data_IF_472340522467
#
_entry.id   IF_472340522467
#
_cell.length_a   1.000
_cell.length_b   1.000
_cell.length_c   1.000
_cell.angle_alpha   90.00
_cell.angle_beta   90.00
_cell.angle_gamma   90.00
#
_symmetry.space_group_name_H-M   'P 1'
#
loop_
_entity.id
_entity.type
_entity.pdbx_description
1 polymer ?
#
# COMPACT_ATOMS: atom_id res chain seq x y z
N UNK A 1 -12.21 -25.59 -24.90
CA UNK A 1 -10.99 -25.64 -24.19
C UNK A 1 -10.36 -24.81 -24.02
N UNK A 2 -10.29 -23.86 -24.11
CA UNK A 2 -9.55 -22.33 -23.94
C UNK A 2 -10.13 -21.40 -22.67
N UNK A 3 -11.27 -21.29 -22.35
CA UNK A 3 -11.99 -20.57 -21.45
C UNK A 3 -11.94 -20.72 -20.08
N UNK A 4 -11.52 -22.41 -20.19
CA UNK A 4 -11.86 -22.83 -18.58
C UNK A 4 -10.20 -22.61 -17.64
N UNK A 5 -9.01 -22.70 -18.49
CA UNK A 5 -7.47 -22.34 -18.16
C UNK A 5 -7.27 -21.13 -17.76
N UNK A 6 -7.68 -20.33 -18.64
CA UNK A 6 -7.83 -18.69 -18.29
C UNK A 6 -8.66 -18.08 -17.20
N UNK A 7 -9.60 -19.09 -16.94
CA UNK A 7 -10.75 -18.61 -15.93
C UNK A 7 -9.89 -19.25 -14.68
N UNK A 8 -9.24 -20.41 -14.74
CA UNK A 8 -8.47 -21.08 -13.50
C UNK A 8 -7.13 -20.26 -12.95
N UNK A 9 -6.54 -19.69 -14.36
CA UNK A 9 -5.40 -19.08 -13.74
C UNK A 9 -5.44 -17.66 -13.51
N UNK A 10 -6.60 -16.74 -13.92
CA UNK A 10 -6.82 -15.75 -13.34
C UNK A 10 -7.39 -15.84 -11.58
N UNK A 11 -8.02 -16.48 -11.45
CA UNK A 11 -8.70 -17.18 -9.89
C UNK A 11 -7.14 -17.42 -8.91
N UNK A 12 -6.43 -18.11 -9.51
CA UNK A 12 -4.97 -18.47 -9.30
C UNK A 12 -4.46 -17.40 -8.66
N UNK A 13 -4.33 -16.39 -9.77
CA UNK A 13 -3.31 -15.06 -9.48
C UNK A 13 -4.12 -14.12 -8.46
N UNK A 14 -5.60 -13.90 -8.76
CA UNK A 14 -5.99 -13.34 -7.75
C UNK A 14 -6.07 -13.96 -6.39
N UNK A 15 -5.88 -14.66 -6.23
CA UNK A 15 -6.06 -15.44 -4.58
C UNK A 15 -3.99 -15.25 -4.04
N UNK A 16 -3.48 -15.81 -5.26
CA UNK A 16 -2.49 -15.65 -4.80
C UNK A 16 -1.62 -14.02 -4.08
N UNK A 17 -2.11 -13.04 -5.03
CA UNK A 17 -1.92 -11.73 -4.97
C UNK A 17 -2.89 -11.26 -3.54
N UNK A 18 -4.00 -11.34 -3.81
CA UNK A 18 -4.69 -11.13 -2.23
C UNK A 18 -3.78 -12.26 -0.97
N UNK A 19 -3.54 -13.16 -1.36
CA UNK A 19 -2.59 -13.44 0.21
C UNK A 19 -1.55 -12.33 0.27
N UNK A 20 -0.43 -11.92 -0.61
CA UNK A 20 0.39 -11.36 -0.30
C UNK A 20 0.06 -9.63 0.03
N UNK A 21 -1.11 -9.38 -0.63
CA UNK A 21 -1.38 -7.80 0.33
C UNK A 21 -1.89 -8.11 1.53
N UNK A 22 -2.92 -9.05 1.96
CA UNK A 22 -3.44 -9.83 3.48
C UNK A 22 -2.01 -9.79 4.19
N UNK A 23 -1.20 -10.59 4.16
CA UNK A 23 0.57 -10.25 4.27
C UNK A 23 1.07 -9.43 5.02
N UNK A 24 1.19 -8.56 3.77
CA UNK A 24 1.78 -6.90 4.27
C UNK A 24 0.99 -6.37 4.47
N UNK A 25 -0.56 -5.99 4.98
CA UNK A 25 -1.31 -5.52 5.43
C UNK A 25 -1.42 -5.64 7.29
N UNK A 26 -0.87 -6.98 7.63
CA UNK A 26 -0.46 -7.37 9.00
C UNK A 26 1.03 -6.78 9.39
N UNK A 27 1.59 -7.07 8.45
CA UNK A 27 3.32 -6.17 9.03
C UNK A 27 2.70 -4.93 8.73
N UNK A 28 2.27 -4.36 7.91
CA UNK A 28 2.24 -2.57 8.14
C UNK A 28 1.42 -2.33 8.63
N UNK A 29 0.95 -3.25 9.74
CA UNK A 29 -0.02 -2.38 11.18
C UNK A 29 0.98 -2.58 12.46
N UNK A 30 1.87 -3.87 12.18
CA UNK A 30 2.67 -3.81 13.38
C UNK A 30 3.76 -2.84 12.87
N UNK A 31 4.59 -2.31 11.62
CA UNK A 31 5.55 -1.50 11.87
C UNK A 31 5.09 -0.33 12.56
N UNK A 32 3.61 0.07 12.64
CA UNK A 32 3.51 1.28 13.22
C UNK A 32 3.53 1.09 14.51
N UNK A 33 3.66 0.20 15.58
CA UNK A 33 3.61 -0.10 16.59
C UNK A 33 5.41 0.43 16.96
N UNK A 34 6.45 0.95 16.21
CA UNK A 34 7.79 0.96 16.69
C UNK A 34 7.64 2.76 17.01
N UNK A 35 8.22 2.79 17.90
CA UNK A 35 8.18 3.79 19.00
C UNK A 35 9.62 4.68 19.00
N UNK A 36 9.85 4.45 17.73
CA UNK A 36 11.60 5.40 16.48
C UNK A 36 10.99 6.43 15.93
N UNK A 37 11.25 7.92 15.83
CA UNK A 37 10.61 8.76 14.89
C UNK A 37 10.57 8.22 13.51
N UNK A 38 10.30 8.35 12.67
CA UNK A 38 10.53 8.16 11.34
C UNK A 38 10.84 6.88 10.60
N UNK A 39 11.18 5.69 11.64
CA UNK A 39 11.65 4.43 11.62
C UNK A 39 10.53 3.82 11.16
N UNK A 40 9.41 3.84 11.63
CA UNK A 40 8.19 3.17 11.27
C UNK A 40 7.64 3.50 9.84
N UNK A 41 7.69 4.95 9.63
CA UNK A 41 7.37 5.34 7.98
C UNK A 41 8.34 4.61 6.96
N UNK A 42 9.67 4.12 7.71
CA UNK A 42 10.40 3.49 6.81
C UNK A 42 10.49 2.27 6.58
N UNK A 43 9.94 1.42 7.52
CA UNK A 43 9.60 0.06 7.89
C UNK A 43 8.30 -0.04 7.37
N UNK A 44 7.24 0.88 7.52
CA UNK A 44 5.83 0.72 6.43
C UNK A 44 6.20 0.64 4.70
N UNK A 45 6.87 1.56 4.44
CA UNK A 45 7.23 2.03 2.81
C UNK A 45 8.60 0.42 2.65
N UNK A 46 9.19 0.00 3.57
CA UNK A 46 10.09 -0.92 3.08
C UNK A 46 8.80 -2.19 3.54
N UNK A 47 7.98 -2.40 3.78
CA UNK A 47 6.87 -3.58 3.73
C UNK A 47 6.02 -3.40 2.30
N UNK A 48 6.07 -2.19 1.64
CA UNK A 48 4.94 -1.86 0.61
C UNK A 48 5.74 -2.14 -0.80
N UNK A 49 7.37 -1.83 -0.32
CA UNK A 49 7.82 -2.16 -1.67
C UNK A 49 7.82 -3.66 -1.55
N UNK A 50 8.24 -3.91 -0.35
CA UNK A 50 8.35 -5.77 -0.54
C UNK A 50 7.35 -6.75 -1.34
N UNK A 51 5.97 -6.03 -0.88
CA UNK A 51 4.60 -6.27 -1.02
C UNK A 51 4.50 -6.03 -2.68
N UNK A 52 5.47 -4.76 -3.34
CA UNK A 52 4.68 -4.46 -4.58
C UNK A 52 6.14 -5.50 -5.64
N UNK A 53 6.83 -6.22 -4.81
CA UNK A 53 7.68 -6.76 -6.01
C UNK A 53 7.46 -8.17 -5.54
N UNK A 54 6.88 -8.78 -4.84
CA UNK A 54 6.06 -9.97 -4.49
C UNK A 54 5.15 -10.19 -5.65
N UNK A 55 4.34 -8.72 -5.68
CA UNK A 55 2.78 -9.30 -6.34
C UNK A 55 3.19 -9.08 -8.11
N UNK A 56 4.25 -8.25 -8.24
CA UNK A 56 5.25 -8.22 -9.50
C UNK A 56 5.68 -9.82 -9.71
N UNK A 57 5.72 -10.73 -8.97
CA UNK A 57 6.67 -11.77 -9.36
C UNK A 57 5.40 -12.62 -9.48
N UNK A 58 3.93 -12.63 -8.51
CA UNK A 58 3.21 -13.33 -8.96
C UNK A 58 2.26 -13.29 -10.45
N UNK A 59 2.65 -11.98 -10.74
CA UNK A 59 2.54 -11.40 -12.28
C UNK A 59 3.17 -11.80 -13.48
N UNK A 60 3.95 -12.34 -12.94
CA UNK A 60 5.13 -13.13 -14.27
C UNK A 60 6.25 -11.53 -14.78
N UNK A 61 5.93 -10.33 -14.09
CA UNK A 61 6.61 -8.96 -14.16
C UNK A 61 7.92 -9.28 -13.63
N UNK A 62 8.84 -8.15 -13.99
CA UNK A 62 10.23 -8.05 -12.94
C UNK A 62 9.83 -7.04 -12.29
N UNK A 63 10.79 -7.73 -10.85
CA UNK A 63 10.74 -7.32 -9.57
C UNK A 63 11.70 -6.33 -9.41
N UNK A 64 12.82 -6.15 -10.22
CA UNK A 64 13.48 -5.20 -10.10
C UNK A 64 13.39 -4.05 -10.56
N UNK A 65 12.70 -3.08 -9.65
CA UNK A 65 12.90 -1.41 -10.11
C UNK A 65 13.42 -1.14 -8.77
N UNK A 66 14.46 0.11 -9.14
CA UNK A 66 15.10 1.04 -8.38
C UNK A 66 14.50 2.22 -8.18
N UNK A 67 13.83 2.47 -8.83
CA UNK A 67 12.91 3.87 -8.67
C UNK A 67 11.08 3.48 -7.34
N UNK A 68 11.14 1.80 -7.59
CA UNK A 68 9.87 1.70 -7.07
C UNK A 68 10.02 2.51 -5.66
N UNK A 69 11.23 2.30 -4.63
CA UNK A 69 10.52 3.21 -2.82
C UNK A 69 10.36 4.34 -3.73
N UNK A 70 10.63 5.40 -4.94
CA UNK A 70 10.41 6.87 -4.66
C UNK A 70 9.06 6.34 -5.27
N UNK A 71 8.42 5.86 -6.18
CA UNK A 71 7.34 5.82 -6.06
C UNK A 71 6.40 5.05 -5.25
N UNK A 72 6.67 4.44 -3.94
CA UNK A 72 5.94 3.94 -3.24
C UNK A 72 6.00 5.35 -2.34
N UNK A 73 6.89 6.38 -1.77
CA UNK A 73 6.71 7.29 -1.70
C UNK A 73 5.69 8.46 -2.03
N UNK A 74 6.13 8.66 -3.08
CA UNK A 74 4.74 9.61 -3.67
C UNK A 74 3.59 8.91 -3.62
N UNK A 75 2.94 7.64 -3.34
CA UNK A 75 1.66 6.96 -3.36
C UNK A 75 1.32 7.26 -2.08
N UNK A 76 2.01 7.38 -0.96
CA UNK A 76 2.11 8.02 0.49
C UNK A 76 1.97 8.86 0.24
N UNK A 77 2.88 10.03 -0.42
CA UNK A 77 2.27 11.41 -0.35
C UNK A 77 1.06 12.00 -0.63
N UNK A 78 0.60 10.89 -1.70
CA UNK A 78 -0.64 11.29 -1.80
C UNK A 78 -1.80 11.21 -0.79
N UNK A 79 -1.56 10.28 -0.14
CA UNK A 79 -2.83 9.59 0.70
C UNK A 79 -2.17 10.26 1.96
N UNK A 80 -1.47 11.02 2.70
CA UNK A 80 -1.39 11.88 4.03
C UNK A 80 -2.15 12.52 4.16
N UNK A 81 -2.57 13.82 2.84
CA UNK A 81 -3.14 14.83 3.15
C UNK A 81 -4.68 14.42 3.05
N UNK A 82 -5.07 13.04 2.69
CA UNK A 82 -6.41 12.63 2.79
C UNK A 82 -6.60 12.12 3.49
N UNK A 83 -5.82 11.29 4.77
CA UNK A 83 -5.72 10.87 5.47
C UNK A 83 -5.96 12.00 6.74
N UNK A 84 -5.35 13.08 6.70
CA UNK A 84 -5.51 14.21 7.53
C UNK A 84 -6.93 14.76 7.29
N UNK A 85 -7.41 15.33 6.37
CA UNK A 85 -8.58 16.05 6.09
C UNK A 85 -9.93 14.88 6.69
N UNK A 86 -9.57 13.34 6.83
CA UNK A 86 -10.67 12.47 6.99
C UNK A 86 -10.78 12.34 8.83
N UNK A 87 -9.56 13.07 9.05
CA UNK A 87 -9.69 12.71 10.84
C UNK A 87 -8.47 11.36 11.60
N UNK A 88 -8.24 10.14 10.13
CA UNK A 88 -7.58 9.27 10.69
C UNK A 88 -6.12 9.67 11.57
N UNK A 89 -5.41 10.50 10.87
CA UNK A 89 -4.10 11.17 11.75
C UNK A 89 -4.46 12.84 11.98
N UNK A 90 -5.51 13.17 11.60
CA UNK A 90 -5.86 14.59 12.19
C UNK A 90 -5.91 14.68 13.31
N UNK A 91 -6.53 13.47 14.36
CA UNK A 91 -7.26 13.64 15.91
C UNK A 91 -5.87 13.29 16.24
N UNK A 92 -4.78 12.85 15.72
CA UNK A 92 -3.67 12.33 16.73
C UNK A 92 -2.26 13.43 16.80
N UNK A 93 -2.48 14.42 15.91
CA UNK A 93 -1.25 15.42 16.03
C UNK A 93 -1.56 16.50 17.17
N UNK A 94 -2.59 16.45 17.74
CA UNK A 94 -2.31 17.14 19.27
C UNK A 94 -1.86 16.82 20.25
N UNK A 95 -1.11 15.82 20.44
CA UNK A 95 -1.03 15.39 21.88
C UNK A 95 0.62 15.61 22.58
N UNK A 96 1.29 16.41 21.67
CA UNK A 96 2.44 16.65 22.53
C UNK A 96 3.25 17.95 22.19
N UNK A 97 3.19 19.06 23.15
CA UNK A 97 4.06 20.42 22.25
C UNK A 97 5.22 19.91 22.72
N UNK A 98 6.55 19.81 22.14
CA UNK A 98 7.41 20.06 22.43
C UNK A 98 8.91 18.95 21.93
N UNK A 99 8.44 18.01 21.24
CA UNK A 99 8.85 16.63 20.63
C UNK A 99 8.09 15.56 20.54
N UNK A 100 7.73 15.49 19.20
CA UNK A 100 7.19 13.99 18.56
C UNK A 100 5.47 14.35 18.34
N UNK A 101 5.24 14.25 16.76
CA UNK A 101 3.66 13.65 16.92
C UNK A 101 3.76 11.73 17.29
N UNK A 102 3.20 11.61 18.37
CA UNK A 102 2.74 10.45 18.32
C UNK A 102 1.09 10.51 17.24
N UNK A 103 1.06 10.20 15.90
CA UNK A 103 0.27 9.73 15.43
C UNK A 103 -0.36 8.65 16.52
N UNK A 104 -1.35 8.47 16.91
CA UNK A 104 -1.54 7.50 17.92
C UNK A 104 -1.44 6.37 17.64
N UNK A 105 -0.94 5.18 17.55
CA UNK A 105 -0.70 4.23 17.00
C UNK A 105 -1.75 3.09 16.78
N UNK A 106 -2.98 3.39 16.87
CA UNK A 106 -4.61 2.83 16.49
C UNK A 106 -4.38 3.76 15.00
N UNK A 107 -3.89 5.23 14.79
CA UNK A 107 -4.56 5.77 13.30
C UNK A 107 -3.72 5.47 12.65
N UNK A 108 -2.03 5.40 12.89
CA UNK A 108 -1.27 4.98 12.48
C UNK A 108 -1.18 3.42 11.81
N UNK A 109 -1.50 2.59 12.65
CA UNK A 109 -2.07 1.42 12.34
C UNK A 109 -2.88 1.41 11.24
N UNK A 110 -4.14 1.82 11.02
CA UNK A 110 -5.05 1.96 10.26
C UNK A 110 -4.75 2.70 8.79
N UNK A 111 -3.97 3.67 9.00
CA UNK A 111 -3.19 4.34 8.01
C UNK A 111 -2.57 3.55 7.46
N UNK A 112 -1.47 2.88 7.77
CA UNK A 112 -0.70 1.72 8.04
C UNK A 112 -1.16 0.45 6.94
N UNK A 113 -2.61 0.22 7.50
CA UNK A 113 -3.31 -1.20 6.45
C UNK A 113 -4.35 -0.86 5.49
N UNK A 114 -4.87 0.39 5.47
CA UNK A 114 -5.33 0.63 4.21
C UNK A 114 -4.69 1.11 3.29
N UNK A 115 -3.77 2.19 3.53
CA UNK A 115 -2.46 2.61 2.22
C UNK A 115 -2.30 1.36 1.85
N UNK A 116 -1.21 0.32 2.96
CA UNK A 116 -0.88 -1.06 1.80
C UNK A 116 -2.11 -1.57 1.28
N UNK A 117 -3.04 -1.66 1.56
CA UNK A 117 -4.37 -2.85 1.14
C UNK A 117 -4.77 -1.86 -0.50
N UNK A 118 -4.69 -0.47 -0.78
CA UNK A 118 -5.23 0.24 -1.35
C UNK A 118 -3.49 0.20 -2.29
N UNK A 119 -2.33 0.66 -2.06
CA UNK A 119 -1.46 0.14 -3.03
C UNK A 119 -1.34 -1.00 -3.39
N UNK A 120 -1.43 -1.97 -2.86
CA UNK A 120 -1.34 -3.18 -3.44
C UNK A 120 -3.11 -3.46 -4.48
N UNK A 121 -4.31 -3.06 -4.40
CA UNK A 121 -4.94 -3.02 -5.07
C UNK A 121 -4.41 -2.02 -6.32
N UNK A 122 -3.99 -1.07 -6.65
CA UNK A 122 -3.23 -0.76 -7.48
C UNK A 122 -2.47 -1.27 -8.22
N UNK A 123 -1.55 -2.00 -8.01
CA UNK A 123 -0.70 -2.70 -8.54
C UNK A 123 -1.44 -3.83 -8.88
N UNK A 124 -1.88 -4.74 -8.43
CA UNK A 124 -2.55 -5.85 -9.10
C UNK A 124 -3.10 -5.17 -10.19
N UNK A 125 -4.23 -4.41 -10.37
CA UNK A 125 -4.67 -4.10 -11.43
C UNK A 125 -3.61 -3.39 -12.88
N UNK A 126 -3.10 -2.96 -12.52
CA UNK A 126 -1.55 -2.10 -12.85
C UNK A 126 -1.46 -3.87 -13.88
N UNK A 127 -0.56 -4.30 -13.05
CA UNK A 127 -0.03 -5.87 -13.64
C UNK A 127 -0.79 -6.97 -14.19
N UNK A 128 -1.99 -6.65 -13.92
CA UNK A 128 -3.39 -7.42 -14.80
C UNK A 128 -3.58 -7.22 -16.09
N UNK A 129 -2.90 -5.61 -16.20
CA UNK A 129 -3.54 -4.68 -17.55
C UNK A 129 -2.23 -5.42 -18.18
N UNK A 130 -0.83 -5.94 -17.64
CA UNK A 130 0.01 -6.00 -18.54
C UNK A 130 1.09 -4.86 -18.30
N UNK A 131 0.97 -3.81 -17.24
CA UNK A 131 2.11 -3.09 -16.62
C UNK A 131 3.47 -4.01 -15.52
N UNK A 132 4.18 -3.01 -15.89
CA UNK A 132 5.27 -3.24 -15.26
C UNK A 132 5.91 -2.14 -14.01
N UNK A 133 7.04 -2.32 -13.38
CA UNK A 133 7.33 -1.95 -12.92
C UNK A 133 7.94 -0.58 -13.36
N UNK A 134 8.49 -0.37 -13.98
CA UNK A 134 9.21 0.83 -14.85
C UNK A 134 8.10 1.64 -15.42
N UNK A 135 6.85 1.04 -16.23
CA UNK A 135 5.99 1.91 -16.62
C UNK A 135 4.51 2.07 -15.67
N UNK A 136 4.86 2.04 -14.34
CA UNK A 136 3.78 2.79 -13.81
C UNK A 136 3.70 4.00 -13.13
N UNK A 137 2.94 4.70 -13.33
CA UNK A 137 2.88 6.50 -12.95
C UNK A 137 2.11 6.41 -11.69
N UNK A 138 2.31 6.98 -10.97
CA UNK A 138 1.76 7.58 -9.50
C UNK A 138 0.67 8.21 -9.66
N UNK A 139 0.85 9.47 -10.80
CA UNK A 139 -0.04 10.61 -10.71
C UNK A 139 -1.17 9.59 -11.49
N UNK A 140 -1.19 8.97 -12.48
CA UNK A 140 -2.19 8.53 -13.50
C UNK A 140 -3.14 7.35 -12.66
N UNK A 141 -2.80 7.42 -11.30
CA UNK A 141 -3.82 6.47 -10.31
C UNK A 141 -4.15 7.18 -9.29
N UNK A 142 -3.92 8.23 -9.31
CA UNK A 142 -4.09 9.09 -7.63
C UNK A 142 -5.49 9.03 -7.16
N UNK A 143 -6.38 9.08 -8.28
CA UNK A 143 -8.02 8.99 -7.66
C UNK A 143 -7.99 7.77 -7.35
N UNK A 144 -8.27 7.10 -8.22
CA UNK A 144 -8.12 5.02 -8.12
C UNK A 144 -7.76 4.91 -6.66
N UNK A 145 -6.11 5.51 -5.88
CA UNK A 145 -5.84 5.49 -4.76
C UNK A 145 -6.61 5.67 -3.95
N UNK A 146 -7.07 6.87 -3.75
CA UNK A 146 -7.93 7.32 -2.69
C UNK A 146 -9.30 7.27 -2.81
N UNK A 147 -9.51 6.53 -3.76
CA UNK A 147 -11.01 5.35 -3.74
C UNK A 147 -10.85 4.45 -2.99
N UNK A 148 -9.71 3.56 -3.70
CA UNK A 148 -9.39 2.23 -2.72
C UNK A 148 -8.93 2.25 -1.21
N UNK A 149 -8.16 3.30 -0.87
CA UNK A 149 -7.92 3.75 0.09
C UNK A 149 -9.17 3.99 1.45
N UNK A 150 -9.86 4.84 0.59
CA UNK A 150 -11.24 5.78 1.62
C UNK A 150 -12.20 4.26 1.46
N UNK A 151 -12.08 3.29 0.65
CA UNK A 151 -13.05 2.06 0.79
C UNK A 151 -12.41 0.89 2.03
N UNK A 152 -10.76 1.50 1.76
CA UNK A 152 -10.20 0.22 2.85
C UNK A 152 -10.18 0.30 4.26
N UNK A 153 -10.71 1.99 4.28
CA UNK A 153 -11.01 2.26 5.92
C UNK A 153 -12.32 1.69 6.20
N UNK A 154 -12.81 1.85 5.64
CA UNK A 154 -14.51 1.14 5.82
C UNK A 154 -14.38 -0.51 5.82
N UNK A 155 -13.41 -1.43 5.97
CA UNK A 155 -13.31 -2.97 6.21
C UNK A 155 -12.58 -3.01 7.43
#
# INVERSE_FOLDING_TARGET
MTTAATEKTETDLHAKSARVIASAVKWSAAAAVVPVPYVDLLALASVQVKMVRDLARVHGQDAGDETLPGVISALLGTLVPASLSTGLLGSSLKVIPGGGSLIGSLGMAAFASASTFAIGKIFVIHFAKGGTLSNFSAEAVEDDLKKEFSAAKAK
#
